data_IF_080297225257
#
_entry.id   IF_080297225257
#
_cell.length_a   1.000
_cell.length_b   1.000
_cell.length_c   1.000
_cell.angle_alpha   90.00
_cell.angle_beta   90.00
_cell.angle_gamma   90.00
#
_symmetry.space_group_name_H-M   'P 1'
#
loop_
_entity.id
_entity.type
_entity.pdbx_description
1 polymer ?
#
# COMPACT_ATOMS: atom_id res chain seq x y z
N UNK A 1 11.89 4.82 -34.78
CA UNK A 1 11.31 6.14 -34.82
C UNK A 1 9.56 5.78 -34.89
N UNK A 2 9.07 5.57 -33.19
CA UNK A 2 7.48 6.32 -33.50
C UNK A 2 7.50 6.93 -32.09
N UNK A 3 6.83 8.05 -32.64
CA UNK A 3 6.38 9.27 -31.82
C UNK A 3 5.21 9.22 -31.00
N UNK A 4 5.30 9.75 -29.79
CA UNK A 4 4.32 10.33 -29.36
C UNK A 4 2.44 9.69 -29.41
N UNK A 5 2.44 8.82 -28.41
CA UNK A 5 0.97 9.37 -27.55
C UNK A 5 0.84 8.49 -26.46
N UNK A 6 1.67 8.80 -25.30
CA UNK A 6 0.89 8.46 -23.73
C UNK A 6 1.52 9.40 -22.90
N UNK A 7 0.59 10.19 -22.98
CA UNK A 7 1.15 11.57 -22.15
C UNK A 7 -0.23 11.88 -21.28
N UNK A 8 -1.26 11.08 -20.74
CA UNK A 8 -2.29 11.43 -20.14
C UNK A 8 -2.73 10.10 -19.28
N UNK A 9 -1.97 9.16 -18.91
CA UNK A 9 -3.33 8.13 -17.98
C UNK A 9 -1.63 8.08 -16.43
N UNK A 10 -1.04 9.00 -16.57
CA UNK A 10 -0.04 8.93 -15.17
C UNK A 10 -0.76 9.58 -14.15
N UNK A 11 -1.72 10.34 -14.28
CA UNK A 11 -2.43 11.23 -12.84
C UNK A 11 -3.01 10.32 -11.80
N UNK A 12 -3.39 9.12 -12.41
CA UNK A 12 -4.01 8.15 -11.32
C UNK A 12 -2.56 7.19 -10.93
N UNK A 13 -1.21 7.53 -11.33
CA UNK A 13 -0.38 6.28 -10.83
C UNK A 13 0.29 6.50 -9.58
N UNK A 14 0.29 7.63 -9.00
CA UNK A 14 0.52 7.79 -7.48
C UNK A 14 0.03 7.30 -6.73
N UNK A 15 -1.81 8.57 -6.40
CA UNK A 15 -2.60 7.73 -5.47
C UNK A 15 -2.75 6.41 -5.76
N UNK A 16 -3.02 5.94 -6.88
CA UNK A 16 -3.53 4.32 -7.45
C UNK A 16 -2.47 3.50 -7.64
N UNK A 17 -1.18 3.63 -7.61
CA UNK A 17 -0.19 2.94 -7.13
C UNK A 17 -0.60 2.66 -5.93
N UNK A 18 -1.10 3.73 -4.32
CA UNK A 18 -1.03 3.19 -3.24
C UNK A 18 -2.66 2.45 -3.22
N UNK A 19 -3.56 2.63 -4.06
CA UNK A 19 -4.65 1.62 -3.98
C UNK A 19 -4.47 0.72 -4.81
N UNK A 20 -3.74 0.35 -5.97
CA UNK A 20 -3.76 -0.86 -6.92
C UNK A 20 -2.55 -1.82 -5.76
N UNK A 21 -1.98 -1.48 -5.22
CA UNK A 21 -0.99 -2.20 -4.50
C UNK A 21 -1.54 -2.58 -2.96
N UNK A 22 -3.04 -1.66 -2.69
CA UNK A 22 -4.09 -1.93 -1.63
C UNK A 22 -5.09 -2.55 -1.73
N UNK A 23 -5.33 -3.32 -3.16
CA UNK A 23 -6.41 -3.54 -3.39
C UNK A 23 -6.81 -4.85 -4.35
N UNK A 24 -6.24 -5.65 -3.27
CA UNK A 24 -6.52 -7.55 -3.52
C UNK A 24 -8.41 -7.53 -3.11
N UNK A 25 -9.46 -7.86 -3.92
CA UNK A 25 -10.68 -7.44 -3.59
C UNK A 25 -11.58 -8.39 -2.90
N UNK A 26 -12.22 -7.52 -2.21
CA UNK A 26 -13.57 -8.73 -1.66
C UNK A 26 -14.70 -8.08 -1.32
N UNK A 27 -15.63 -9.18 -2.22
CA UNK A 27 -17.00 -8.36 -2.36
C UNK A 27 -17.92 -8.22 -1.16
N UNK A 28 -18.49 -6.64 -0.69
CA UNK A 28 -19.44 -6.34 0.03
C UNK A 28 -20.81 -6.63 -0.15
N UNK A 29 -21.55 -7.35 1.32
CA UNK A 29 -23.08 -7.41 1.06
C UNK A 29 -23.09 -6.05 2.17
N UNK A 30 -24.18 -5.26 1.33
CA UNK A 30 -25.03 -4.43 2.37
C UNK A 30 -25.81 -4.64 3.79
N UNK A 31 -25.60 -4.58 4.51
CA UNK A 31 -26.82 -4.76 5.88
C UNK A 31 -27.84 -3.39 5.93
N UNK A 32 -29.02 -3.58 6.20
CA UNK A 32 -30.03 -2.38 6.61
C UNK A 32 -29.72 -1.73 7.34
N UNK A 33 -30.01 -0.48 7.28
CA UNK A 33 -30.63 0.34 8.41
C UNK A 33 -30.73 0.12 9.92
N UNK A 34 -30.20 1.30 10.94
CA UNK A 34 -30.12 1.54 12.21
C UNK A 34 -31.10 2.61 12.73
N UNK A 35 -32.01 3.17 12.96
CA UNK A 35 -33.03 4.27 13.26
C UNK A 35 -32.22 5.17 14.29
N UNK A 36 -32.11 6.61 14.20
CA UNK A 36 -31.12 7.46 14.95
C UNK A 36 -32.06 8.50 15.33
N UNK A 37 -31.99 8.96 16.60
CA UNK A 37 -32.51 9.69 17.25
C UNK A 37 -32.41 11.60 17.12
N UNK A 38 -33.98 12.06 17.40
CA UNK A 38 -33.96 13.68 16.92
C UNK A 38 -33.42 14.39 17.41
N UNK A 39 -32.39 14.72 18.55
CA UNK A 39 -31.80 15.80 19.24
C UNK A 39 -30.96 16.12 18.18
N UNK A 40 -29.90 15.07 17.74
CA UNK A 40 -28.54 15.82 16.96
C UNK A 40 -28.96 16.42 15.49
N UNK A 41 -30.09 16.51 15.41
CA UNK A 41 -30.84 16.96 13.93
C UNK A 41 -30.34 17.83 13.51
N UNK A 42 -29.59 18.93 13.93
CA UNK A 42 -29.54 20.62 13.40
C UNK A 42 -27.97 21.01 13.31
N UNK A 43 -27.00 20.16 13.90
CA UNK A 43 -25.72 20.27 13.38
C UNK A 43 -25.55 18.97 12.12
N UNK A 44 -25.71 17.91 12.37
CA UNK A 44 -25.94 16.48 11.36
C UNK A 44 -26.98 17.32 9.74
N UNK A 45 -28.09 17.93 10.24
CA UNK A 45 -28.57 18.23 8.70
C UNK A 45 -27.88 19.18 7.65
N UNK A 46 -26.68 19.87 8.18
CA UNK A 46 -25.73 20.81 7.33
C UNK A 46 -24.51 19.84 6.86
N UNK A 47 -24.03 18.40 7.81
CA UNK A 47 -23.34 17.75 7.67
C UNK A 47 -23.30 16.58 6.48
N UNK A 48 -24.90 16.62 6.39
CA UNK A 48 -25.73 15.33 5.04
C UNK A 48 -25.46 15.79 3.73
N UNK A 49 -24.82 14.25 3.36
CA UNK A 49 -24.26 14.83 1.72
C UNK A 49 -25.37 15.35 0.99
N UNK A 50 -25.32 16.30 0.09
CA UNK A 50 -26.23 17.25 -0.79
C UNK A 50 -26.93 16.19 -1.97
N UNK A 51 -27.88 15.47 -1.76
CA UNK A 51 -28.30 14.93 -3.36
C UNK A 51 -27.78 15.23 -4.68
N UNK A 52 -27.12 15.29 -5.38
CA UNK A 52 -26.79 15.96 -6.60
C UNK A 52 -27.00 14.94 -7.50
N UNK A 53 -28.27 15.56 -8.22
CA UNK A 53 -28.79 15.27 -9.81
C UNK A 53 -27.94 15.40 -11.17
N UNK A 54 -27.59 14.62 -11.55
CA UNK A 54 -26.33 14.57 -12.99
C UNK A 54 -25.43 14.23 -12.91
N UNK A 55 -25.43 14.02 -14.40
CA UNK A 55 -23.82 13.19 -14.47
C UNK A 55 -22.13 14.11 -14.08
N UNK A 56 -22.64 15.52 -14.32
CA UNK A 56 -22.13 16.47 -14.01
C UNK A 56 -21.97 17.51 -13.37
N UNK A 57 -20.97 18.05 -12.54
CA UNK A 57 -21.08 19.69 -11.79
C UNK A 57 -20.66 20.49 -12.54
N UNK A 58 -21.01 21.96 -12.00
CA UNK A 58 -19.97 23.52 -12.31
C UNK A 58 -19.12 23.40 -11.19
N UNK A 59 -18.62 24.65 -11.02
CA UNK A 59 -17.26 24.91 -10.34
C UNK A 59 -18.41 25.41 -8.86
N UNK A 60 -19.10 26.32 -8.86
CA UNK A 60 -20.17 26.25 -7.59
C UNK A 60 -20.37 25.52 -6.71
N UNK A 61 -20.49 23.92 -7.39
CA UNK A 61 -21.15 22.97 -7.11
C UNK A 61 -19.90 22.08 -6.37
N UNK A 62 -18.59 22.41 -6.72
CA UNK A 62 -17.35 21.50 -6.33
C UNK A 62 -17.46 21.67 -4.69
N UNK A 63 -17.53 22.36 -3.99
CA UNK A 63 -17.52 22.23 -2.63
C UNK A 63 -18.97 22.02 -1.89
N UNK A 64 -19.80 21.33 -2.61
CA UNK A 64 -20.84 20.62 -1.82
C UNK A 64 -20.44 19.49 -1.13
N UNK A 65 -21.06 19.11 -0.37
CA UNK A 65 -20.58 17.85 0.38
C UNK A 65 -21.46 16.52 -0.64
N UNK A 66 -20.82 15.58 -0.94
CA UNK A 66 -20.89 14.52 -1.95
C UNK A 66 -20.83 13.01 -0.70
N UNK A 67 -20.27 13.29 0.18
CA UNK A 67 -20.59 11.75 0.97
C UNK A 67 -20.00 12.71 2.22
N UNK A 68 -20.43 11.96 3.51
CA UNK A 68 -19.64 12.25 4.75
C UNK A 68 -20.00 10.57 5.18
N UNK A 69 -18.66 10.35 6.14
CA UNK A 69 -18.65 9.22 7.61
C UNK A 69 -18.59 9.84 8.54
N UNK A 70 -18.80 8.72 9.44
CA UNK A 70 -18.16 8.50 10.80
C UNK A 70 -17.42 7.60 11.46
N UNK A 71 -16.17 8.03 11.87
CA UNK A 71 -15.09 7.06 12.29
C UNK A 71 -14.90 7.51 14.10
N UNK A 72 -14.44 6.54 14.22
CA UNK A 72 -14.51 6.55 15.65
C UNK A 72 -15.28 8.09 16.95
N UNK A 73 -16.56 7.87 16.36
CA UNK A 73 -17.10 8.99 16.98
C UNK A 73 -17.01 10.63 16.13
N UNK A 74 -16.30 10.47 15.38
CA UNK A 74 -15.99 11.88 14.47
C UNK A 74 -16.66 11.90 13.42
N UNK A 75 -17.72 12.91 12.94
CA UNK A 75 -18.25 13.00 11.35
C UNK A 75 -16.74 13.68 11.16
N UNK A 76 -16.88 13.38 9.51
CA UNK A 76 -16.41 13.76 8.35
C UNK A 76 -16.76 14.00 6.94
N UNK A 77 -16.87 15.32 6.94
CA UNK A 77 -17.61 15.39 5.48
C UNK A 77 -16.65 15.40 4.06
N UNK A 78 -17.25 14.90 3.03
CA UNK A 78 -16.53 15.29 1.78
C UNK A 78 -17.04 15.78 1.10
N UNK A 79 -16.10 16.58 0.32
CA UNK A 79 -17.05 17.36 -1.09
C UNK A 79 -16.57 17.01 -2.25
N UNK A 80 -17.73 17.36 -3.52
CA UNK A 80 -16.72 17.26 -4.82
C UNK A 80 -15.32 17.67 -5.06
N UNK A 81 -15.35 18.36 -4.54
CA UNK A 81 -13.56 18.64 -5.06
C UNK A 81 -12.56 17.78 -4.18
N UNK A 82 -13.31 17.63 -2.92
CA UNK A 82 -11.80 16.28 -2.50
C UNK A 82 -11.63 15.26 -3.39
N UNK A 83 -12.95 14.84 -3.92
CA UNK A 83 -13.17 13.53 -4.86
C UNK A 83 -12.23 13.58 -5.98
N UNK A 84 -12.44 14.86 -6.38
CA UNK A 84 -11.45 14.86 -7.73
C UNK A 84 -10.17 15.25 -7.48
N UNK A 85 -9.90 16.40 -6.96
CA UNK A 85 -8.79 16.67 -6.20
C UNK A 85 -7.68 14.96 -5.75
N UNK A 86 -8.64 14.09 -5.08
CA UNK A 86 -7.84 12.90 -4.92
C UNK A 86 -7.32 11.87 -6.21
N UNK A 87 -7.98 12.31 -7.11
CA UNK A 87 -7.61 11.37 -8.60
C UNK A 87 -6.34 12.20 -9.79
N UNK A 88 -6.51 14.03 -9.17
CA UNK A 88 -5.91 14.71 -10.00
C UNK A 88 -5.77 16.01 -10.04
N UNK A 89 -4.93 16.84 -10.48
CA UNK A 89 -5.78 18.87 -10.00
C UNK A 89 -6.96 18.52 -10.75
N UNK A 90 -7.77 20.05 -10.26
CA UNK A 90 -9.04 20.56 -10.95
C UNK A 90 -8.23 21.02 -12.31
N UNK A 91 -7.88 21.52 -12.31
CA UNK A 91 -7.71 22.36 -14.06
C UNK A 91 -7.68 20.77 -14.59
N UNK A 92 -6.93 19.84 -14.85
CA UNK A 92 -6.96 18.62 -15.89
C UNK A 92 -8.13 17.39 -15.60
N UNK A 93 -8.85 17.95 -14.16
CA UNK A 93 -10.22 17.47 -13.97
C UNK A 93 -10.98 18.01 -14.99
N UNK A 94 -11.29 19.20 -15.38
CA UNK A 94 -11.95 19.82 -15.88
C UNK A 94 -12.48 19.30 -17.55
N UNK A 95 -13.71 19.72 -17.76
CA UNK A 95 -14.15 19.44 -19.13
C UNK A 95 -13.89 19.87 -19.78
N UNK A 96 -14.18 20.01 -21.23
CA UNK A 96 -14.00 20.86 -22.43
C UNK A 96 -15.16 21.76 -22.21
N UNK A 97 -16.28 21.84 -21.68
CA UNK A 97 -17.00 22.76 -21.25
C UNK A 97 -17.35 23.47 -20.22
N UNK A 98 -16.19 23.60 -19.36
CA UNK A 98 -15.98 23.97 -18.29
C UNK A 98 -16.46 23.04 -16.57
N UNK A 99 -17.23 22.26 -16.98
CA UNK A 99 -18.02 21.34 -15.96
C UNK A 99 -17.09 20.23 -15.26
N UNK A 100 -17.37 19.36 -14.41
CA UNK A 100 -16.26 18.62 -13.82
C UNK A 100 -17.26 17.02 -13.61
N UNK A 101 -16.49 16.38 -14.13
CA UNK A 101 -17.52 15.14 -14.12
C UNK A 101 -17.65 14.63 -12.47
N UNK A 102 -19.32 13.60 -12.18
CA UNK A 102 -19.79 13.74 -10.66
C UNK A 102 -18.84 12.59 -10.22
N UNK A 103 -18.40 12.72 -9.03
CA UNK A 103 -17.68 11.81 -8.10
C UNK A 103 -18.34 10.62 -8.26
N UNK A 104 -17.76 9.31 -8.25
CA UNK A 104 -17.92 7.70 -8.68
C UNK A 104 -18.37 7.41 -6.69
N UNK A 105 -18.98 6.72 -6.22
CA UNK A 105 -19.08 6.01 -4.81
C UNK A 105 -17.78 5.32 -4.45
N UNK A 106 -16.82 4.77 -5.76
CA UNK A 106 -15.66 3.72 -5.43
C UNK A 106 -14.85 4.96 -4.79
N UNK A 107 -14.57 6.18 -5.62
CA UNK A 107 -13.76 7.33 -5.19
C UNK A 107 -13.97 7.69 -4.04
N UNK A 108 -14.96 7.87 -3.21
CA UNK A 108 -15.68 8.03 -2.42
C UNK A 108 -15.02 7.37 -1.49
N UNK A 109 -15.19 5.60 -1.41
CA UNK A 109 -14.81 4.65 -0.21
C UNK A 109 -13.64 5.26 -0.48
N UNK A 110 -12.34 4.63 -1.41
CA UNK A 110 -10.82 4.66 -1.23
C UNK A 110 -10.84 6.45 -0.66
N UNK A 111 -11.24 7.45 -0.59
CA UNK A 111 -11.29 8.46 0.72
C UNK A 111 -11.27 7.62 1.81
N UNK A 112 -12.24 7.71 1.78
CA UNK A 112 -12.85 6.97 3.40
C UNK A 112 -11.76 6.30 3.72
N UNK A 113 -11.84 5.28 3.21
CA UNK A 113 -10.66 3.94 3.74
C UNK A 113 -9.31 4.82 3.96
N UNK A 114 -8.54 5.66 3.26
CA UNK A 114 -7.72 6.41 3.28
C UNK A 114 -7.28 6.83 4.98
N UNK A 115 -8.90 7.95 5.03
CA UNK A 115 -8.72 8.73 6.15
C UNK A 115 -8.61 8.24 7.38
N UNK A 116 -9.43 6.92 7.26
CA UNK A 116 -9.53 6.47 8.34
C UNK A 116 -7.98 5.83 9.12
N UNK A 117 -7.43 5.31 7.85
CA UNK A 117 -6.07 4.18 8.12
C UNK A 117 -5.36 5.34 8.92
N UNK A 118 -5.72 7.31 7.96
CA UNK A 118 -4.18 7.70 8.34
C UNK A 118 -4.87 8.11 10.02
N UNK A 119 -6.14 8.04 10.16
CA UNK A 119 -6.62 8.25 11.63
C UNK A 119 -6.00 7.59 12.68
N UNK A 120 -6.12 6.40 11.94
CA UNK A 120 -5.77 4.81 12.97
C UNK A 120 -4.02 4.96 12.91
N UNK A 121 -3.28 5.14 12.17
CA UNK A 121 -1.81 5.49 12.50
C UNK A 121 -1.36 6.78 13.62
N UNK A 122 -2.26 7.70 13.59
CA UNK A 122 -2.37 8.93 14.35
C UNK A 122 -2.55 8.30 15.53
N UNK A 123 -3.45 7.31 15.95
CA UNK A 123 -4.24 6.94 16.89
C UNK A 123 -3.29 6.07 17.34
N UNK A 124 -2.11 5.11 17.03
CA UNK A 124 -1.32 4.20 17.18
C UNK A 124 0.04 5.43 17.27
N UNK A 125 0.31 6.38 17.35
CA UNK A 125 1.25 7.31 17.58
C UNK A 125 2.50 7.11 16.54
N UNK A 126 1.78 6.56 15.29
CA UNK A 126 2.52 6.31 14.33
C UNK A 126 2.89 8.00 13.38
N UNK A 127 3.99 8.76 13.70
CA UNK A 127 4.42 9.58 12.59
C UNK A 127 5.81 9.48 11.70
N UNK A 128 5.92 9.88 10.77
CA UNK A 128 7.05 9.96 9.78
C UNK A 128 7.76 11.29 9.91
N UNK A 129 9.33 10.95 9.99
CA UNK A 129 10.05 12.11 9.98
C UNK A 129 10.35 12.86 8.27
N UNK A 130 10.65 14.03 8.16
CA UNK A 130 11.19 14.51 6.80
C UNK A 130 12.07 13.55 6.01
N UNK A 131 13.13 12.68 6.73
CA UNK A 131 14.14 12.06 6.24
C UNK A 131 13.41 10.38 5.58
N UNK A 132 12.16 9.79 6.12
CA UNK A 132 11.71 9.24 6.14
C UNK A 132 10.45 9.63 4.36
N UNK A 133 9.70 10.67 4.56
CA UNK A 133 9.40 11.46 3.50
C UNK A 133 10.17 11.44 2.16
N UNK A 134 11.31 12.07 2.62
CA UNK A 134 12.29 11.88 1.46
C UNK A 134 12.67 10.22 0.82
N UNK A 135 13.36 9.61 1.87
CA UNK A 135 13.40 8.29 1.44
C UNK A 135 12.28 7.43 0.44
N UNK A 136 10.77 8.01 0.88
CA UNK A 136 9.83 7.36 -0.06
C UNK A 136 9.67 7.78 -1.19
N UNK A 137 10.22 9.54 -1.29
CA UNK A 137 10.12 9.83 -2.09
C UNK A 137 11.21 9.25 -3.48
N UNK A 138 12.30 9.47 -2.67
CA UNK A 138 13.24 8.89 -4.16
C UNK A 138 13.45 6.96 -4.34
N UNK A 139 12.44 6.66 -3.28
CA UNK A 139 12.28 4.85 -3.85
C UNK A 139 10.81 4.92 -5.29
N UNK A 140 9.83 5.60 -5.22
CA UNK A 140 9.00 5.33 -5.62
C UNK A 140 8.76 6.25 -6.80
N UNK A 141 8.79 7.37 -6.80
CA UNK A 141 9.16 8.64 -7.55
C UNK A 141 10.77 9.08 -7.79
N UNK A 142 11.66 8.41 -7.69
CA UNK A 142 12.87 8.36 -8.20
C UNK A 142 13.90 9.69 -7.51
N UNK A 143 12.94 10.09 -6.93
CA UNK A 143 13.66 12.02 -6.36
C UNK A 143 13.00 12.08 -5.24
N UNK A 144 13.01 13.04 -4.03
CA UNK A 144 12.68 13.82 -3.30
C UNK A 144 12.85 14.85 -3.69
N UNK A 145 13.14 15.32 -5.11
CA UNK A 145 13.01 16.96 -4.78
C UNK A 145 11.38 17.03 -5.27
N UNK A 146 10.12 17.76 -4.87
CA UNK A 146 9.32 18.00 -4.66
C UNK A 146 9.13 18.41 -5.33
N UNK A 147 9.52 20.11 -6.07
CA UNK A 147 9.41 20.73 -6.85
C UNK A 147 8.62 19.84 -8.15
N UNK A 148 10.02 19.03 -8.24
CA UNK A 148 9.84 18.45 -9.49
C UNK A 148 8.60 17.35 -9.94
N UNK A 149 8.32 16.80 -8.45
CA UNK A 149 7.26 16.24 -8.17
C UNK A 149 5.93 16.87 -8.58
N UNK A 150 6.17 17.88 -8.13
CA UNK A 150 4.97 18.75 -8.29
C UNK A 150 4.74 18.84 -9.47
N UNK A 151 5.53 19.49 -10.57
CA UNK A 151 5.76 19.60 -11.88
C UNK A 151 5.48 18.69 -12.51
N UNK A 152 6.10 17.83 -12.44
CA UNK A 152 5.54 16.24 -12.96
C UNK A 152 3.80 15.88 -12.84
N UNK A 153 3.47 16.17 -11.94
CA UNK A 153 1.85 15.93 -11.80
C UNK A 153 1.33 17.08 -11.97
N UNK A 154 1.55 18.41 -11.98
CA UNK A 154 0.49 19.35 -12.18
C UNK A 154 -0.29 19.70 -11.06
N UNK A 155 0.24 19.35 -9.71
CA UNK A 155 0.17 19.79 -8.26
C UNK A 155 0.74 20.82 -7.97
N UNK A 156 0.22 21.18 -6.39
CA UNK A 156 0.87 22.41 -5.97
C UNK A 156 2.17 21.73 -5.58
N UNK A 157 3.24 22.14 -4.75
CA UNK A 157 4.38 21.33 -4.33
C UNK A 157 4.18 21.15 -2.34
N UNK A 158 3.34 22.03 -1.64
CA UNK A 158 2.57 21.35 -0.80
C UNK A 158 1.74 20.41 -0.74
N UNK A 159 1.16 20.20 -1.50
CA UNK A 159 0.35 18.93 -2.09
C UNK A 159 0.75 17.78 -2.13
N UNK A 160 1.99 17.83 -2.75
CA UNK A 160 2.95 16.83 -3.45
C UNK A 160 3.63 16.24 -2.63
N UNK A 161 4.18 17.36 -1.06
CA UNK A 161 4.44 16.71 -0.02
C UNK A 161 3.33 16.38 1.17
N UNK A 162 2.32 16.52 0.98
CA UNK A 162 1.00 15.70 2.00
C UNK A 162 0.70 14.88 1.66
N UNK A 163 0.53 14.76 0.25
CA UNK A 163 0.09 13.23 -0.05
C UNK A 163 1.25 12.30 -0.07
N UNK A 164 2.96 12.54 -0.40
CA UNK A 164 4.14 11.74 0.12
C UNK A 164 4.01 11.32 1.09
N UNK A 165 3.99 11.93 2.09
CA UNK A 165 3.62 12.09 3.80
C UNK A 165 2.20 11.03 4.15
N UNK A 166 0.98 11.15 3.86
CA UNK A 166 0.56 10.13 3.83
C UNK A 166 0.78 8.76 3.35
N UNK A 167 1.26 8.86 2.56
CA UNK A 167 1.86 7.21 1.59
C UNK A 167 2.89 6.61 2.67
N UNK A 168 3.76 7.14 3.15
CA UNK A 168 4.70 6.70 4.22
C UNK A 168 4.32 6.65 5.60
N UNK A 169 3.67 7.49 5.84
CA UNK A 169 2.60 7.35 6.87
C UNK A 169 1.83 6.01 7.12
N UNK A 170 0.97 5.11 6.30
CA UNK A 170 0.37 4.55 5.82
C UNK A 170 1.64 2.93 5.06
N UNK A 171 2.03 3.26 4.47
CA UNK A 171 3.55 2.26 4.66
C UNK A 171 3.72 1.70 5.92
N UNK A 172 4.39 2.73 6.71
CA UNK A 172 4.79 2.62 8.34
C UNK A 172 3.81 1.95 8.92
N UNK A 173 2.70 2.24 9.11
CA UNK A 173 1.51 1.57 9.51
C UNK A 173 1.24 0.00 9.08
N UNK A 174 1.50 -0.13 7.86
CA UNK A 174 1.63 -1.52 6.98
C UNK A 174 2.23 -2.41 7.49
N UNK A 175 3.20 -1.83 7.93
CA UNK A 175 5.00 -2.37 8.52
C UNK A 175 4.71 -2.96 9.82
N UNK A 176 4.18 -2.11 10.65
CA UNK A 176 3.89 -1.91 11.89
C UNK A 176 2.22 -3.26 11.99
N UNK A 177 1.54 -3.25 11.28
CA UNK A 177 0.23 -4.04 11.24
C UNK A 177 0.95 -5.87 10.93
N UNK A 178 1.79 -5.67 9.71
CA UNK A 178 2.24 -7.05 8.94
C UNK A 178 4.08 -7.29 10.20
N UNK A 179 4.15 -6.98 10.90
CA UNK A 179 5.02 -7.52 11.92
C UNK A 179 6.82 -6.98 10.90
N UNK A 180 6.40 -5.80 10.19
CA UNK A 180 7.62 -5.41 9.67
C UNK A 180 8.04 -5.89 8.15
N UNK A 181 9.02 -5.21 7.00
CA UNK A 181 8.86 -5.23 6.18
C UNK A 181 9.27 -6.95 5.91
N UNK A 182 8.79 -7.23 4.90
CA UNK A 182 9.18 -9.15 4.52
C UNK A 182 10.16 -9.25 4.00
N UNK A 183 11.35 -7.94 3.51
CA UNK A 183 12.75 -8.20 3.27
C UNK A 183 12.45 -8.27 1.78
N UNK A 184 13.68 -8.39 0.83
CA UNK A 184 13.84 -8.37 -0.50
C UNK A 184 13.69 -10.02 -1.01
N UNK A 185 13.44 -10.03 -2.46
CA UNK A 185 13.13 -11.14 -2.88
C UNK A 185 14.14 -11.61 -2.84
N UNK A 186 14.39 -13.60 -2.56
CA UNK A 186 15.48 -13.53 -2.44
C UNK A 186 16.23 -13.94 -4.35
N UNK A 187 17.84 -13.90 -4.09
CA UNK A 187 18.41 -14.01 -5.77
C UNK A 187 18.70 -15.70 -5.74
N UNK A 188 19.14 -15.73 -6.62
CA UNK A 188 19.70 -17.64 -6.93
C UNK A 188 21.21 -17.01 -6.75
N UNK A 189 21.88 -18.42 -6.15
CA UNK A 189 23.17 -18.70 -6.46
C UNK A 189 24.01 -18.77 -7.35
N UNK A 190 25.14 -17.83 -7.18
CA UNK A 190 25.79 -17.96 -8.99
C UNK A 190 26.24 -19.10 -9.71
N UNK A 191 26.60 -19.75 -10.91
CA UNK A 191 26.26 -21.20 -11.19
C UNK A 191 27.51 -20.54 -11.34
N UNK A 192 28.79 -22.08 -11.12
CA UNK A 192 29.56 -22.49 -11.41
C UNK A 192 29.94 -22.72 -12.66
N UNK A 193 31.34 -22.03 -13.20
CA UNK A 193 31.68 -21.67 -14.88
C UNK A 193 31.34 -23.43 -15.25
N UNK A 194 31.85 -24.18 -14.50
CA UNK A 194 31.77 -25.54 -15.27
C UNK A 194 30.55 -26.13 -15.43
N UNK A 195 29.60 -25.37 -14.82
CA UNK A 195 28.44 -26.16 -14.84
C UNK A 195 27.69 -27.05 -13.32
N UNK A 196 28.78 -27.66 -13.22
CA UNK A 196 29.26 -28.85 -12.23
C UNK A 196 28.29 -28.22 -10.48
N UNK A 197 26.84 -29.43 -10.41
CA UNK A 197 26.38 -28.47 -9.25
C UNK A 197 26.70 -29.21 -7.73
N UNK A 198 27.63 -29.59 -7.79
CA UNK A 198 28.22 -30.34 -6.87
C UNK A 198 29.97 -29.94 -6.02
N UNK A 199 30.11 -28.96 -7.47
CA UNK A 199 31.14 -27.69 -6.88
C UNK A 199 31.01 -27.27 -5.65
N UNK A 200 31.85 -27.54 -4.58
CA UNK A 200 31.84 -26.62 -3.49
C UNK A 200 32.50 -25.56 -3.10
N UNK A 201 32.40 -24.87 -2.48
CA UNK A 201 32.94 -23.36 -2.00
C UNK A 201 31.96 -22.58 -0.66
N UNK A 202 33.18 -22.08 -0.31
CA UNK A 202 32.84 -20.76 0.92
C UNK A 202 31.75 -19.81 0.80
N UNK A 203 31.73 -19.44 -0.45
CA UNK A 203 30.73 -18.21 -1.27
C UNK A 203 28.81 -19.21 -0.97
N UNK A 204 28.97 -20.13 -1.47
CA UNK A 204 27.58 -21.62 -1.44
C UNK A 204 27.24 -21.63 0.23
N UNK A 205 28.49 -21.92 0.61
CA UNK A 205 28.10 -22.18 2.99
C UNK A 205 27.92 -20.75 3.00
N UNK A 206 28.39 -19.27 2.86
CA UNK A 206 28.15 -18.06 3.59
C UNK A 206 26.62 -17.94 2.58
N UNK A 207 26.27 -18.14 1.65
CA UNK A 207 24.81 -18.01 0.94
C UNK A 207 23.52 -18.95 1.69
N UNK A 208 23.89 -19.86 1.65
CA UNK A 208 23.26 -21.29 3.02
C UNK A 208 22.86 -20.08 4.08
N UNK A 209 23.81 -19.91 4.92
CA UNK A 209 24.00 -19.60 6.13
C UNK A 209 23.20 -18.08 5.91
N UNK A 210 23.18 -17.30 5.31
CA UNK A 210 23.17 -16.04 5.60
C UNK A 210 21.16 -16.03 4.95
N UNK A 211 20.68 -16.75 4.19
CA UNK A 211 19.83 -17.52 4.26
C UNK A 211 18.72 -17.99 5.42
N UNK A 212 19.69 -18.75 5.70
CA UNK A 212 19.18 -19.21 6.72
C UNK A 212 18.93 -18.60 8.45
N UNK A 213 20.14 -17.94 8.55
CA UNK A 213 19.99 -16.49 9.36
C UNK A 213 20.39 -17.54 10.69
N UNK A 214 18.84 -17.34 11.45
CA UNK A 214 18.88 -17.80 13.13
C UNK A 214 18.88 -19.40 13.15
N UNK A 215 18.25 -19.76 11.58
CA UNK A 215 18.17 -21.74 12.00
C UNK A 215 19.45 -21.91 11.87
N UNK A 216 20.52 -21.32 11.54
CA UNK A 216 22.05 -22.06 11.42
C UNK A 216 22.80 -21.49 12.64
N UNK A 217 23.35 -22.59 13.69
CA UNK A 217 23.87 -22.36 14.39
C UNK A 217 25.65 -21.67 13.97
N UNK A 218 26.58 -21.00 13.75
CA UNK A 218 27.81 -20.87 13.25
C UNK A 218 28.94 -21.17 14.36
N UNK A 219 28.42 -20.98 15.59
CA UNK A 219 29.54 -21.54 16.65
C UNK A 219 29.69 -22.78 17.03
N UNK A 220 28.34 -23.98 16.68
CA UNK A 220 28.71 -25.02 16.66
C UNK A 220 28.91 -25.98 15.20
N UNK A 221 28.62 -24.70 13.97
CA UNK A 221 28.77 -25.28 12.93
C UNK A 221 27.61 -26.39 12.35
N UNK A 222 26.52 -25.98 12.61
CA UNK A 222 25.28 -26.80 12.57
C UNK A 222 24.02 -26.42 12.42
N UNK A 223 22.57 -27.08 12.12
CA UNK A 223 21.44 -26.20 12.63
C UNK A 223 20.85 -26.22 13.66
N UNK A 224 20.21 -25.10 14.25
CA UNK A 224 19.91 -25.31 15.95
C UNK A 224 19.02 -25.99 15.91
N UNK A 225 18.19 -26.39 14.83
CA UNK A 225 17.14 -26.96 14.91
C UNK A 225 16.81 -28.20 14.20
N UNK A 226 16.99 -29.14 14.18
CA UNK A 226 17.01 -30.56 12.92
C UNK A 226 15.83 -30.35 12.28
N UNK A 227 14.58 -29.86 12.99
CA UNK A 227 13.08 -30.13 12.20
C UNK A 227 13.14 -28.57 11.30
N UNK A 228 14.17 -28.02 11.12
CA UNK A 228 13.66 -26.51 10.71
C UNK A 228 13.27 -26.71 9.12
N UNK A 229 12.88 -25.17 8.54
CA UNK A 229 12.76 -25.67 6.78
C UNK A 229 14.18 -25.74 6.13
N UNK A 230 15.36 -24.70 6.60
CA UNK A 230 16.38 -25.37 6.37
C UNK A 230 17.10 -26.27 5.93
N UNK A 231 17.02 -27.15 7.40
CA UNK A 231 17.83 -28.21 7.74
C UNK A 231 16.98 -29.65 7.53
N UNK A 232 15.57 -29.62 6.96
CA UNK A 232 15.01 -30.77 6.36
C UNK A 232 15.25 -30.61 4.84
N UNK A 233 15.36 -29.57 4.63
CA UNK A 233 15.63 -29.00 2.80
C UNK A 233 17.32 -29.64 2.62
N UNK A 234 18.02 -29.21 3.58
CA UNK A 234 19.53 -29.89 3.35
C UNK A 234 20.16 -31.23 3.88
N UNK A 235 19.33 -31.80 4.57
CA UNK A 235 19.39 -32.73 5.24
C UNK A 235 20.23 -34.04 4.12
N UNK A 236 19.90 -34.20 2.74
CA UNK A 236 20.68 -35.32 1.88
C UNK A 236 22.33 -34.42 1.81
N UNK A 237 22.50 -32.65 2.10
CA UNK A 237 23.86 -32.15 1.35
C UNK A 237 24.70 -31.98 2.82
N UNK A 238 26.06 -32.02 2.64
CA UNK A 238 26.60 -31.45 3.59
C UNK A 238 27.02 -30.13 3.33
N UNK A 239 27.16 -29.71 4.34
CA UNK A 239 26.37 -28.10 4.53
C UNK A 239 27.73 -27.64 5.81
N UNK A 240 28.79 -27.16 6.21
CA UNK A 240 29.66 -26.50 6.74
C UNK A 240 30.26 -25.37 6.73
N UNK A 241 30.54 -24.14 7.63
CA UNK A 241 30.72 -23.22 7.90
C UNK A 241 31.71 -22.49 6.54
N UNK A 242 32.70 -23.39 6.24
CA UNK A 242 33.34 -23.21 5.04
C UNK A 242 33.33 -23.69 3.81
N UNK A 243 32.15 -24.62 3.43
CA UNK A 243 32.43 -25.44 2.00
C UNK A 243 30.84 -25.82 2.17
N UNK A 244 29.90 -25.72 0.79
CA UNK A 244 28.67 -26.15 0.74
C UNK A 244 28.70 -26.15 -0.86
N UNK A 245 27.88 -27.38 -1.28
CA UNK A 245 27.93 -27.25 -3.42
C UNK A 245 26.70 -26.45 -3.30
N UNK A 246 27.26 -25.67 -4.27
CA UNK A 246 26.31 -25.37 -5.59
C UNK A 246 24.72 -26.15 -5.09
N UNK A 247 25.00 -27.32 -4.93
CA UNK A 247 23.53 -27.83 -5.44
C UNK A 247 22.89 -27.86 -4.03
N UNK A 248 23.29 -27.38 -2.97
CA UNK A 248 22.73 -27.10 -1.50
C UNK A 248 22.38 -25.79 -1.72
N UNK A 249 23.33 -24.90 -1.92
CA UNK A 249 22.37 -23.33 -2.54
C UNK A 249 21.63 -23.20 -2.87
N UNK A 250 21.30 -24.10 -4.23
CA UNK A 250 19.85 -24.02 -4.67
C UNK A 250 19.03 -24.74 -4.08
N UNK A 251 19.17 -25.48 -3.40
CA UNK A 251 18.30 -25.99 -2.24
C UNK A 251 17.35 -25.05 -1.41
N UNK A 252 18.92 -24.67 -0.29
CA UNK A 252 18.55 -23.14 0.10
C UNK A 252 17.64 -22.42 -0.75
N UNK A 253 18.25 -21.64 -1.66
CA UNK A 253 17.05 -20.63 -2.04
C UNK A 253 16.00 -20.97 -2.46
N UNK A 254 15.58 -22.21 -3.18
CA UNK A 254 13.91 -23.00 -3.08
C UNK A 254 13.24 -22.88 -1.87
N UNK A 255 14.02 -22.76 -0.52
CA UNK A 255 13.28 -23.12 0.86
C UNK A 255 13.37 -21.23 0.91
N UNK A 256 14.17 -19.96 0.45
CA UNK A 256 14.51 -18.95 1.13
C UNK A 256 12.81 -18.50 -0.10
N UNK A 257 12.84 -18.57 -1.34
CA UNK A 257 11.80 -18.25 -2.22
C UNK A 257 10.22 -18.68 -1.42
N UNK A 258 10.45 -20.15 -1.03
CA UNK A 258 8.83 -20.58 -0.46
C UNK A 258 8.75 -19.66 0.57
N UNK A 259 9.47 -19.37 1.81
CA UNK A 259 9.17 -18.54 3.23
C UNK A 259 8.82 -17.35 2.56
N UNK A 260 9.80 -16.47 1.50
CA UNK A 260 9.40 -15.21 1.25
C UNK A 260 7.67 -15.31 0.56
N UNK A 261 7.68 -16.30 -0.14
CA UNK A 261 5.82 -16.03 -0.93
C UNK A 261 4.50 -16.74 0.50
N UNK A 262 5.37 -17.31 1.76
CA UNK A 262 4.73 -17.18 2.73
C UNK A 262 4.24 -16.34 3.84
N UNK A 263 5.17 -15.48 3.60
CA UNK A 263 5.37 -14.03 4.56
C UNK A 263 4.31 -13.21 3.76
N UNK A 264 4.62 -13.39 2.53
CA UNK A 264 4.01 -11.78 1.46
C UNK A 264 2.54 -12.53 1.76
N UNK A 265 2.21 -13.56 1.65
CA UNK A 265 0.65 -13.87 1.26
C UNK A 265 0.50 -13.78 2.85
N UNK A 266 1.12 -13.82 3.82
CA UNK A 266 0.47 -14.02 5.37
C UNK A 266 0.32 -12.34 5.48
N UNK A 267 1.20 -11.48 5.20
CA UNK A 267 1.58 -10.29 5.50
C UNK A 267 0.12 -9.91 4.42
N UNK A 268 0.04 -9.98 3.51
CA UNK A 268 -1.15 -9.41 2.64
C UNK A 268 -2.50 -9.77 3.17
N UNK A 269 -2.92 -10.94 3.83
CA UNK A 269 -3.81 -11.46 4.25
C UNK A 269 -3.99 -10.59 5.85
N UNK A 270 -2.95 -10.21 6.50
CA UNK A 270 -3.10 -9.71 7.48
C UNK A 270 -3.46 -8.24 7.93
N UNK A 271 -2.88 -7.56 6.59
CA UNK A 271 -2.90 -5.95 5.85
C UNK A 271 -4.71 -6.29 5.85
N UNK A 272 -5.28 -6.94 4.57
CA UNK A 272 -6.69 -6.95 4.45
C UNK A 272 -7.57 -6.39 5.25
N UNK A 273 -6.92 -7.92 6.71
CA UNK A 273 -7.93 -7.83 7.34
C UNK A 273 -8.34 -6.83 8.33
N UNK A 274 -7.01 -6.10 8.38
CA UNK A 274 -7.07 -5.23 8.93
C UNK A 274 -7.50 -3.57 8.63
N UNK A 275 -7.42 -3.58 7.28
CA UNK A 275 -7.99 -2.71 6.40
C UNK A 275 -9.86 -2.88 6.45
N UNK A 276 -9.98 -3.54 6.45
CA UNK A 276 -11.30 -4.25 6.76
C UNK A 276 -11.63 -3.78 8.05
N UNK A 277 -11.20 -4.52 8.72
CA UNK A 277 -11.94 -3.82 10.54
C UNK A 277 -12.15 -2.34 10.79
N UNK A 278 -10.77 -1.40 9.85
CA UNK A 278 -10.91 -0.15 10.41
C UNK A 278 -11.84 0.14 9.08
N UNK A 279 -12.34 -0.12 8.24
CA UNK A 279 -13.68 0.44 7.31
C UNK A 279 -14.74 0.20 7.80
N UNK A 280 -14.41 -1.57 8.03
CA UNK A 280 -16.30 -1.67 8.87
C UNK A 280 -16.84 -1.07 10.36
N UNK A 281 -15.97 -0.12 10.75
CA UNK A 281 -16.19 0.60 11.64
C UNK A 281 -16.13 2.03 11.42
N UNK A 282 -16.32 2.14 10.27
CA UNK A 282 -16.99 3.55 9.71
C UNK A 282 -18.08 3.31 8.77
N UNK A 283 -19.16 4.89 9.77
CA UNK A 283 -20.64 4.54 9.27
C UNK A 283 -20.37 5.82 7.98
N UNK A 284 -20.83 5.29 6.59
CA UNK A 284 -20.90 6.03 5.60
C UNK A 284 -21.87 6.61 4.99
N UNK A 285 -22.01 7.85 4.34
CA UNK A 285 -23.27 8.04 3.91
C UNK A 285 -23.01 8.91 2.67
N UNK A 286 -23.62 8.39 1.11
CA UNK A 286 -23.27 8.67 -0.04
C UNK A 286 -24.38 9.83 -0.20
N UNK A 287 -24.21 10.74 -1.07
CA UNK A 287 -25.07 11.61 -1.77
C UNK A 287 -25.36 11.60 -3.48
N UNK A 288 -24.83 10.92 -3.79
CA UNK A 288 -23.76 11.51 -5.19
C UNK A 288 -24.95 9.74 -5.85
N UNK A 289 -25.94 10.11 -7.08
CA UNK A 289 -26.90 9.06 -7.87
C UNK A 289 -25.78 8.29 -9.14
N UNK A 290 -24.74 8.16 -9.34
CA UNK A 290 -23.67 7.82 -10.47
C UNK A 290 -23.25 6.43 -10.13
N UNK A 291 -23.89 5.16 -10.20
CA UNK A 291 -23.29 3.90 -9.94
C UNK A 291 -22.66 3.54 -11.22
#
# INVERSE_FOLDING_TARGET
>A
MFSAVVTGVVVAAACAAIVVALSLSGAITLRPEQEIRADEDAVIASQQPTLLTGTTLTEDQLDYPVASYTYNGVVHVISAREVIMYGSSLEAAKNDDGTYTMPTADTVLSIVRTNALLEEAKNQGITVSDEEVSAYARQYSGTDDFDDIAQRYGIEVDEAKEQVTHAATLLKLKDKVTNGPIGDVPTAPDQPSDGNPDMTSVDYARYIIDLAGDEWDAEAGTWRDPDSPYALALAGYEVTNDSASYAAAQAAYAVAVQKYQQATQAASKTWTDYVNSVFGAADVHIGTLVS
#
